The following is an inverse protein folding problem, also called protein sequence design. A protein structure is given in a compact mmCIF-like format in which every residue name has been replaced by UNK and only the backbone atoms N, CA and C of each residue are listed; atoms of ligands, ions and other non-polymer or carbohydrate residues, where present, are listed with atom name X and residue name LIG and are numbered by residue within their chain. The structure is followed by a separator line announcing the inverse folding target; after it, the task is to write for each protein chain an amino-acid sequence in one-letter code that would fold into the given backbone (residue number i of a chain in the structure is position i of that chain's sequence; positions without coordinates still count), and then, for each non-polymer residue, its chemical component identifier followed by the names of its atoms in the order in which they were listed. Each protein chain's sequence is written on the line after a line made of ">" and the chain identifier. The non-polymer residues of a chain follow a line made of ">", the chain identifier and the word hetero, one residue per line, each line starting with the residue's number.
data_IF_671933549468
#
_entry.id   IF_671933549468
#
_cell.length_a   1.000
_cell.length_b   1.000
_cell.length_c   1.000
_cell.angle_alpha   90.00
_cell.angle_beta   90.00
_cell.angle_gamma   90.00
#
_symmetry.space_group_name_H-M   'P 1'
#
loop_
_entity.id
_entity.type
_entity.pdbx_description
1 polymer ?
#
# COMPACT_ATOMS: atom_id res chain seq x y z
N UNK A 1 23.28 23.52 11.81
CA UNK A 1 23.17 22.29 12.17
C UNK A 1 21.45 22.22 11.73
N UNK A 2 21.32 21.78 10.09
CA UNK A 2 20.18 21.49 9.97
C UNK A 2 19.62 20.28 10.31
N UNK A 3 18.49 20.12 11.52
CA UNK A 3 18.13 19.05 11.78
C UNK A 3 17.54 18.09 10.54
N UNK A 4 18.16 16.95 10.41
CA UNK A 4 17.41 16.19 9.48
C UNK A 4 16.24 15.88 9.69
N UNK A 5 15.27 16.38 8.06
CA UNK A 5 13.77 15.88 8.87
C UNK A 5 13.31 14.65 8.78
N UNK A 6 13.44 13.72 9.56
CA UNK A 6 13.55 12.56 9.88
C UNK A 6 12.40 11.70 9.04
N UNK A 7 12.97 11.05 7.86
CA UNK A 7 11.92 10.28 7.12
C UNK A 7 10.74 9.81 7.79
N UNK A 8 9.40 10.37 8.18
CA UNK A 8 8.67 9.80 8.47
C UNK A 8 7.68 8.70 8.26
N UNK A 9 7.64 7.51 8.32
CA UNK A 9 6.72 6.21 8.23
C UNK A 9 6.32 5.96 9.45
N UNK A 10 4.81 5.78 8.72
CA UNK A 10 4.00 5.08 10.32
C UNK A 10 4.02 3.53 10.67
N UNK A 11 4.92 2.68 9.57
CA UNK A 11 5.45 1.16 10.29
C UNK A 11 6.39 0.81 9.71
N UNK A 12 6.76 -0.11 9.85
CA UNK A 12 7.21 -1.52 9.52
C UNK A 12 6.49 -2.81 9.46
N UNK A 13 6.08 -3.76 9.02
CA UNK A 13 6.01 -4.70 9.16
C UNK A 13 6.76 -6.27 8.37
N UNK A 14 6.37 -7.18 8.99
CA UNK A 14 7.29 -8.39 8.29
C UNK A 14 6.05 -9.39 7.99
N UNK A 15 5.19 -9.61 7.18
CA UNK A 15 4.35 -10.80 6.71
C UNK A 15 4.31 -11.46 5.54
N UNK A 16 3.80 -12.64 5.44
CA UNK A 16 3.96 -13.43 4.00
C UNK A 16 5.07 -13.03 3.48
N UNK A 17 5.82 -13.56 4.14
CA UNK A 17 7.57 -13.64 3.48
C UNK A 17 7.88 -11.95 2.86
N UNK A 18 6.75 -11.18 3.19
CA UNK A 18 7.59 -9.59 2.83
C UNK A 18 7.96 -9.04 3.56
N UNK A 19 8.82 -7.82 3.27
CA UNK A 19 9.21 -6.33 4.10
C UNK A 19 8.60 -5.59 3.92
N UNK A 20 7.53 -4.34 4.39
CA UNK A 20 6.75 -3.85 3.93
C UNK A 20 6.66 -2.35 4.75
N UNK A 21 6.90 -1.74 4.06
CA UNK A 21 6.73 -0.16 4.39
C UNK A 21 5.05 0.28 4.52
N UNK A 22 4.58 0.89 5.64
CA UNK A 22 3.33 1.64 5.97
C UNK A 22 2.75 2.72 5.99
N UNK A 23 2.01 3.56 5.03
CA UNK A 23 1.29 4.45 5.32
C UNK A 23 0.17 4.07 5.73
N UNK A 24 -0.40 5.28 6.40
CA UNK A 24 -2.22 4.93 6.67
C UNK A 24 -2.98 6.56 6.86
N UNK A 25 -4.03 6.42 5.97
CA UNK A 25 -4.44 7.73 5.75
C UNK A 25 -5.88 7.90 6.51
N UNK A 26 -6.48 8.31 7.31
CA UNK A 26 -8.02 8.68 8.00
C UNK A 26 -8.29 9.69 7.45
N UNK A 27 -8.21 10.48 6.16
CA UNK A 27 -9.42 11.45 5.07
C UNK A 27 -10.97 11.10 5.17
N UNK A 28 -11.58 12.35 5.44
CA UNK A 28 -13.09 12.46 4.81
C UNK A 28 -13.33 11.93 3.70
N UNK A 29 -12.36 12.19 2.37
CA UNK A 29 -12.16 11.74 1.38
C UNK A 29 -11.36 10.80 0.87
N UNK A 30 -11.50 10.41 -0.62
CA UNK A 30 -10.59 9.43 -1.52
C UNK A 30 -8.50 10.09 -1.43
N UNK A 31 -7.67 9.23 -1.00
CA UNK A 31 -6.68 9.95 -1.20
C UNK A 31 -5.86 10.24 -2.22
N UNK A 32 -5.28 11.33 -2.88
CA UNK A 32 -4.96 11.57 -3.65
C UNK A 32 -3.37 11.17 -3.82
N UNK A 33 -2.80 11.58 -5.01
CA UNK A 33 -1.12 10.86 -5.38
C UNK A 33 -0.29 11.31 -4.45
N UNK A 34 -0.32 11.83 -3.37
CA UNK A 34 0.84 12.35 -2.55
C UNK A 34 1.57 11.47 -1.75
N UNK A 35 0.65 10.97 -1.14
CA UNK A 35 1.10 9.98 -0.08
C UNK A 35 1.80 8.29 -1.08
N UNK A 36 0.97 8.49 -1.95
CA UNK A 36 1.88 7.35 -3.05
C UNK A 36 2.97 7.65 -3.40
N UNK A 37 3.23 8.80 -3.55
CA UNK A 37 4.21 10.01 -4.49
C UNK A 37 5.30 9.70 -3.12
N UNK A 38 5.37 10.36 -2.54
CA UNK A 38 5.96 9.70 -1.22
C UNK A 38 6.63 8.44 -1.03
N UNK A 39 5.78 7.52 -0.53
CA UNK A 39 5.84 6.20 -0.18
C UNK A 39 6.78 5.71 -1.19
N UNK A 40 6.70 5.73 -2.58
CA UNK A 40 7.34 5.49 -4.08
C UNK A 40 8.91 5.85 -3.60
N UNK A 41 9.45 7.65 -3.05
CA UNK A 41 10.81 7.35 -2.40
C UNK A 41 11.05 7.05 -1.52
N UNK A 42 10.23 6.85 -0.25
CA UNK A 42 10.73 5.91 0.42
C UNK A 42 11.34 4.25 0.25
N UNK A 43 10.49 3.85 -0.45
CA UNK A 43 11.19 2.38 -1.40
C UNK A 43 12.03 2.89 -2.15
N UNK A 44 12.40 3.58 -2.61
CA UNK A 44 13.46 4.26 -3.70
C UNK A 44 14.70 3.98 -3.14
N UNK A 45 14.84 4.10 -1.72
CA UNK A 45 16.07 3.58 -0.49
C UNK A 45 16.25 2.41 0.37
N UNK A 46 15.50 1.70 -0.24
CA UNK A 46 14.94 0.20 0.42
C UNK A 46 16.00 -1.29 -0.52
N UNK A 47 15.99 -2.33 0.01
CA UNK A 47 16.51 -3.01 -0.37
C UNK A 47 14.92 -3.52 -1.74
N UNK A 48 15.37 -3.95 -3.19
CA UNK A 48 14.31 -3.57 -3.81
C UNK A 48 13.13 -4.85 -3.85
N UNK A 49 13.17 -5.75 -3.02
CA UNK A 49 12.03 -6.65 -2.31
C UNK A 49 11.39 -6.13 -1.49
N UNK A 50 11.48 -4.95 -0.90
CA UNK A 50 10.40 -4.11 -0.13
C UNK A 50 9.10 -3.59 -0.58
N UNK A 51 8.36 -3.97 -0.27
CA UNK A 51 7.01 -3.34 -1.37
C UNK A 51 6.07 -2.16 -0.04
N UNK A 52 5.26 -1.51 -1.01
CA UNK A 52 4.55 -0.61 0.41
C UNK A 52 3.17 -0.54 0.26
N UNK A 53 2.59 -0.37 1.34
CA UNK A 53 1.48 -0.72 1.89
C UNK A 53 0.30 0.71 2.00
N UNK A 54 -0.46 0.97 1.05
CA UNK A 54 -1.16 2.11 1.55
C UNK A 54 -2.47 1.80 2.04
N UNK A 55 -2.42 2.15 3.34
CA UNK A 55 -4.06 2.17 4.20
C UNK A 55 -5.10 3.40 3.69
N UNK A 56 -6.13 3.39 3.25
CA UNK A 56 -6.84 4.10 2.99
C UNK A 56 -8.84 3.88 3.53
N UNK A 57 -9.27 4.71 4.60
CA UNK A 57 -10.88 4.32 5.36
C UNK A 57 -11.60 4.50 3.51
N UNK A 58 -11.35 5.70 3.15
CA UNK A 58 -12.39 6.18 1.77
C UNK A 58 -11.92 6.00 0.80
N UNK A 59 -10.93 5.10 0.52
CA UNK A 59 -10.38 4.73 -0.47
C UNK A 59 -9.08 5.68 -1.65
N UNK A 60 -9.55 5.46 -2.64
CA UNK A 60 -8.01 6.10 -3.70
C UNK A 60 -8.86 7.24 -4.65
N UNK A 61 -8.46 8.13 -4.77
CA UNK A 61 -8.57 8.89 -6.45
C UNK A 61 -8.36 7.65 -7.00
N UNK A 62 -8.80 8.20 -8.81
CA UNK A 62 -8.45 7.33 -10.18
C UNK A 62 -7.00 8.04 -10.62
N UNK A 63 -7.07 8.92 -10.08
CA UNK A 63 -5.05 9.50 -10.29
C UNK A 63 -4.07 8.56 -9.64
N UNK A 64 -4.80 8.65 -8.23
CA UNK A 64 -3.90 7.97 -7.22
C UNK A 64 -4.00 6.34 -7.76
N UNK A 65 -5.20 5.20 -8.04
CA UNK A 65 -4.98 4.18 -8.56
C UNK A 65 -3.80 4.12 -10.22
N UNK A 66 -4.11 5.27 -10.78
CA UNK A 66 -3.51 5.16 -12.00
C UNK A 66 -2.04 5.10 -11.78
N UNK A 67 -1.68 5.72 -11.06
CA UNK A 67 -0.12 6.01 -10.55
C UNK A 67 0.64 4.58 -9.85
N UNK A 68 -0.30 4.28 -9.30
CA UNK A 68 0.57 2.66 -8.75
C UNK A 68 0.68 1.66 -9.73
N UNK A 69 -0.14 1.31 -11.10
CA UNK A 69 -0.13 0.99 -11.72
C UNK A 69 1.22 0.85 -12.76
N UNK A 70 2.21 2.14 -12.90
CA UNK A 70 3.22 2.46 -13.41
C UNK A 70 4.28 2.76 -12.05
N UNK A 71 4.08 2.14 -11.25
CA UNK A 71 5.25 2.67 -9.98
C UNK A 71 6.41 1.23 -10.60
N UNK A 72 6.79 0.31 -10.96
CA UNK A 72 6.88 -0.33 -11.02
C UNK A 72 8.69 -0.22 -11.07
N UNK A 73 9.37 -0.65 -10.98
CA UNK A 73 9.62 -1.80 -10.07
C UNK A 73 8.69 -1.73 -8.60
N UNK A 74 8.91 -1.01 -7.73
CA UNK A 74 7.84 -0.13 -6.68
C UNK A 74 6.53 -0.62 -6.76
N UNK A 75 6.36 -1.87 -6.12
CA UNK A 75 5.25 -2.59 -5.64
C UNK A 75 4.26 -1.63 -4.40
N UNK A 76 3.38 -0.94 -4.84
CA UNK A 76 2.74 -0.23 -3.46
C UNK A 76 1.42 -0.56 -3.60
N UNK A 77 0.91 -1.47 -3.01
CA UNK A 77 -0.94 -2.44 -2.98
C UNK A 77 -1.44 -1.46 -2.13
N UNK A 78 -2.28 -1.20 -2.65
CA UNK A 78 -3.79 -0.30 -2.10
C UNK A 78 -4.80 -1.04 -1.28
N UNK A 79 -5.26 -0.76 -0.11
CA UNK A 79 -5.91 -1.08 0.91
C UNK A 79 -7.11 -0.39 1.24
N UNK A 80 -8.33 -0.52 0.75
CA UNK A 80 -9.56 0.31 0.86
C UNK A 80 -10.15 0.16 1.73
N UNK A 81 -10.98 1.17 2.57
CA UNK A 81 -12.30 0.80 3.32
C UNK A 81 -13.26 -0.62 3.41
N UNK A 82 -13.74 -0.71 3.04
CA UNK A 82 -14.84 -2.44 2.99
C UNK A 82 -14.03 -3.48 3.09
N UNK A 83 -12.70 -3.22 1.82
CA UNK A 83 -12.32 -4.47 2.51
C UNK A 83 -11.01 -4.81 3.40
N UNK A 84 -10.84 -3.41 4.09
CA UNK A 84 -10.04 -3.78 5.13
C UNK A 84 -11.16 -3.89 6.22
N UNK A 85 -11.89 -3.20 6.51
CA UNK A 85 -12.90 -4.07 7.49
C UNK A 85 -13.25 -5.57 7.42
N UNK A 86 -13.68 -5.65 6.31
CA UNK A 86 -14.06 -7.07 5.75
C UNK A 86 -12.76 -8.14 6.22
N UNK A 87 -11.38 -7.88 5.90
CA UNK A 87 -10.19 -8.63 6.22
C UNK A 87 -10.04 -8.56 7.73
N UNK A 88 -10.23 -7.74 8.38
CA UNK A 88 -10.11 -7.36 9.78
C UNK A 88 -11.08 -8.38 10.83
N UNK A 89 -12.18 -8.17 10.19
CA UNK A 89 -13.26 -8.63 11.12
C UNK A 89 -13.55 -10.13 11.18
N UNK A 90 -12.78 -10.68 9.78
CA UNK A 90 -12.63 -12.01 9.44
C UNK A 90 -10.99 -12.74 9.79
N UNK A 91 -10.34 -11.95 10.52
CA UNK A 91 -8.67 -12.05 10.94
C UNK A 91 -7.79 -12.60 9.69
N UNK A 92 -8.05 -12.50 8.27
CA UNK A 92 -7.44 -12.35 7.25
C UNK A 92 -6.70 -11.41 7.05
N UNK A 93 -6.11 -10.73 7.81
CA UNK A 93 -5.09 -9.54 6.99
C UNK A 93 -3.97 -10.50 6.62
N UNK A 94 -3.30 -10.98 7.27
CA UNK A 94 -1.87 -11.67 6.48
C UNK A 94 -2.43 -12.92 5.31
N UNK A 95 -3.48 -13.43 5.21
CA UNK A 95 -3.78 -13.96 4.05
C UNK A 95 -4.19 -12.80 2.76
N UNK A 96 -4.71 -11.74 3.03
CA UNK A 96 -5.44 -10.64 2.33
C UNK A 96 -4.26 -10.10 1.50
N UNK A 97 -3.03 -9.72 2.60
CA UNK A 97 -1.85 -9.11 2.17
C UNK A 97 -0.94 -10.82 0.93
N UNK A 98 -1.39 -11.15 1.33
CA UNK A 98 -0.39 -12.55 0.51
C UNK A 98 -1.22 -12.60 -1.17
N UNK A 99 -2.63 -12.63 -0.86
CA UNK A 99 -3.54 -12.51 -2.07
C UNK A 99 -3.20 -11.31 -3.22
N UNK A 100 -3.21 -10.02 -2.33
CA UNK A 100 -2.81 -8.71 -3.06
C UNK A 100 -1.68 -8.93 -3.66
N UNK A 101 -0.55 -9.38 -3.09
CA UNK A 101 0.66 -9.97 -3.29
C UNK A 101 1.12 -10.48 -4.51
N UNK A 102 0.51 -11.37 -4.01
CA UNK A 102 0.53 -12.35 -5.66
C UNK A 102 0.10 -11.68 -7.04
N UNK A 103 -1.32 -11.37 -6.68
CA UNK A 103 -2.27 -11.09 -8.05
C UNK A 103 -1.19 -9.49 -8.42
N UNK A 104 -0.75 -9.04 -7.70
CA UNK A 104 0.25 -7.78 -8.12
C UNK A 104 1.63 -8.51 -9.10
N UNK A 105 1.94 -9.50 -8.42
CA UNK A 105 3.06 -10.48 -9.52
C UNK A 105 2.42 -10.43 -10.40
N UNK A 106 0.97 -11.57 -10.49
CA UNK A 106 0.59 -12.11 -11.82
C UNK A 106 0.47 -11.26 -12.91
N UNK A 107 -0.45 -9.71 -11.97
CA UNK A 107 -0.86 -9.21 -13.52
C UNK A 107 -0.49 -7.76 -13.51
N UNK A 108 0.36 -7.80 -12.78
CA UNK A 108 0.81 -6.18 -12.69
C UNK A 108 -0.33 -4.78 -12.00
N UNK A 109 -0.54 -5.43 -11.07
CA UNK A 109 -2.40 -4.85 -10.64
C UNK A 109 -1.98 -4.97 -9.14
N UNK A 110 -1.65 -3.69 -8.30
CA UNK A 110 -1.74 -3.43 -7.23
C UNK A 110 -3.01 -3.39 -6.35
N UNK A 111 -3.86 -2.79 -7.04
CA UNK A 111 -5.50 -2.54 -6.39
C UNK A 111 -6.40 -4.24 -6.94
N UNK A 112 -5.99 -5.24 -6.44
CA UNK A 112 -6.60 -6.46 -6.28
C UNK A 112 -8.15 -6.48 -5.36
N UNK A 113 -9.01 -7.25 -5.68
CA UNK A 113 -10.53 -7.00 -5.11
C UNK A 113 -10.49 -8.18 -4.20
N UNK A 114 -10.49 -8.31 -3.20
CA UNK A 114 -10.46 -9.43 -1.92
C UNK A 114 -11.86 -10.03 -2.13
N UNK A 115 -12.81 -9.40 -2.79
CA UNK A 115 -14.12 -9.28 -2.24
C UNK A 115 -14.83 -10.26 -3.75
N UNK A 116 -14.70 -10.43 -4.57
CA UNK A 116 -15.14 -10.91 -5.97
C UNK A 116 -15.30 -9.28 -6.43
N UNK A 117 -15.81 -9.63 -7.86
CA UNK A 117 -16.55 -8.48 -8.62
C UNK A 117 -17.87 -8.30 -7.92
#
# INVERSE_FOLDING_TARGET
>A
MGGEAVEQIDGVIYAAGQACLVESKHYRRPINVEPIAKLRNQLARRPAATIGLVFSYHGFTEPARLLTRYLAPQTILLWAGGKIGYVLRNQMMVYGLHMKYKYAVEHGLPDYNLLGE
#
